data_IF_941947292687
#
_entry.id   IF_941947292687
#
_cell.length_a   1.000
_cell.length_b   1.000
_cell.length_c   1.000
_cell.angle_alpha   90.00
_cell.angle_beta   90.00
_cell.angle_gamma   90.00
#
_symmetry.space_group_name_H-M   'P 1'
#
loop_
_entity.id
_entity.type
_entity.pdbx_description
1 polymer ?
#
# COMPACT_ATOMS: atom_id res chain seq x y z
N UNK A 1 9.62 15.14 8.56
CA UNK A 1 10.58 13.86 7.83
C UNK A 1 10.03 12.81 7.04
N UNK A 2 10.09 12.29 5.97
CA UNK A 2 9.82 11.75 5.54
C UNK A 2 10.89 10.10 6.05
N UNK A 3 9.74 8.94 6.97
CA UNK A 3 10.95 7.92 7.53
C UNK A 3 9.68 6.73 7.33
N UNK A 4 9.82 5.75 6.53
CA UNK A 4 9.65 4.53 6.44
C UNK A 4 9.13 3.58 7.46
N UNK A 5 10.11 3.39 8.61
CA UNK A 5 10.18 2.61 9.92
C UNK A 5 9.07 2.84 10.71
N UNK A 6 9.31 4.40 10.92
CA UNK A 6 7.69 5.24 11.44
C UNK A 6 6.15 4.44 10.79
N UNK A 7 6.52 4.59 9.54
CA UNK A 7 4.81 3.75 8.98
C UNK A 7 4.64 2.47 9.31
N UNK A 8 5.74 1.57 9.47
CA UNK A 8 5.83 0.23 10.05
C UNK A 8 5.78 0.47 11.70
N UNK A 9 6.03 1.41 12.37
CA UNK A 9 5.83 1.07 13.78
C UNK A 9 4.13 1.54 14.46
N UNK A 10 3.57 2.26 13.41
CA UNK A 10 2.13 2.34 13.42
C UNK A 10 1.48 0.92 14.11
N UNK A 11 1.70 -0.32 13.67
CA UNK A 11 1.43 -1.33 14.08
C UNK A 11 -0.39 -1.20 13.40
N UNK A 12 -0.57 -1.05 12.47
CA UNK A 12 -1.87 -1.16 12.28
C UNK A 12 -1.81 -1.58 10.46
N UNK A 13 -3.29 -2.00 10.01
CA UNK A 13 -3.64 -2.75 8.96
C UNK A 13 -3.59 -1.31 8.27
N UNK A 14 -2.99 -1.09 7.00
CA UNK A 14 -3.17 -0.13 6.18
C UNK A 14 -4.38 -0.49 4.53
N UNK A 15 -5.12 0.21 4.31
CA UNK A 15 -5.69 -0.03 3.68
C UNK A 15 -5.33 1.29 2.10
N UNK A 16 -5.44 0.32 0.71
CA UNK A 16 -5.84 1.59 0.02
C UNK A 16 -6.82 1.91 -0.28
N UNK A 17 -6.77 3.39 0.11
CA UNK A 17 -8.04 3.89 -0.18
C UNK A 17 -8.29 4.29 -1.42
N UNK A 18 -7.16 4.91 -2.27
CA UNK A 18 -7.42 5.53 -3.72
C UNK A 18 -5.94 5.11 -4.55
N UNK A 19 -5.64 4.95 -5.90
CA UNK A 19 -4.20 4.81 -6.04
C UNK A 19 -4.54 5.61 -7.89
N UNK A 20 -3.08 6.16 -8.38
CA UNK A 20 -3.74 6.87 -9.28
C UNK A 20 -3.34 5.85 -10.60
N UNK A 21 -2.98 4.27 -10.77
CA UNK A 21 -2.90 3.45 -11.77
C UNK A 21 -3.66 2.58 -11.52
N UNK A 22 -3.70 1.58 -12.57
CA UNK A 22 -4.54 0.14 -12.65
C UNK A 22 -4.37 -0.82 -12.41
N UNK A 23 -4.14 -1.55 -11.48
CA UNK A 23 -4.31 -2.76 -11.51
C UNK A 23 -4.97 -3.99 -11.44
N UNK A 24 -5.44 -4.79 -12.32
CA UNK A 24 -6.18 -6.34 -12.85
C UNK A 24 -5.54 -7.69 -12.06
N UNK A 25 -6.20 -8.47 -11.98
CA UNK A 25 -5.93 -9.87 -11.95
C UNK A 25 -5.77 -10.39 -12.89
N UNK A 26 -4.63 -10.66 -13.67
CA UNK A 26 -4.74 -11.35 -14.93
C UNK A 26 -4.55 -12.73 -15.07
N UNK A 27 -5.02 -13.27 -13.90
CA UNK A 27 -5.12 -14.73 -13.51
C UNK A 27 -6.66 -15.34 -13.33
N UNK A 28 -7.78 -14.02 -12.93
CA UNK A 28 -9.06 -14.04 -12.45
C UNK A 28 -10.00 -12.93 -12.94
N UNK A 29 -10.06 -13.22 -14.56
CA UNK A 29 -10.67 -12.83 -15.31
C UNK A 29 -10.46 -11.21 -15.39
N UNK A 30 -9.20 -10.47 -15.31
CA UNK A 30 -8.57 -9.47 -15.47
C UNK A 30 -10.12 -8.50 -15.00
N UNK A 31 -10.09 -8.82 -13.67
CA UNK A 31 -11.01 -8.04 -12.81
C UNK A 31 -9.89 -7.26 -12.05
N UNK A 32 -10.68 -6.06 -11.83
CA UNK A 32 -9.91 -4.52 -11.28
C UNK A 32 -9.31 -5.13 -9.85
N UNK A 33 -8.55 -4.98 -8.91
CA UNK A 33 -8.27 -5.51 -7.74
C UNK A 33 -9.06 -4.15 -6.82
N UNK A 34 -9.34 -4.94 -5.77
CA UNK A 34 -10.25 -3.92 -5.21
C UNK A 34 -9.99 -4.27 -3.21
N UNK A 35 -10.55 -3.70 -2.43
CA UNK A 35 -10.00 -3.66 -0.71
C UNK A 35 -9.07 -4.06 -0.69
N UNK A 36 -7.69 -3.64 -1.08
CA UNK A 36 -6.46 -3.38 -0.52
C UNK A 36 -5.92 -3.19 0.48
N UNK A 37 -5.50 -4.16 1.34
CA UNK A 37 -4.48 -4.03 2.45
C UNK A 37 -3.46 -4.40 2.84
N UNK A 38 -2.89 -4.17 3.60
CA UNK A 38 -1.29 -4.28 4.11
C UNK A 38 -1.24 -4.45 5.35
N UNK A 39 -1.04 -5.35 5.79
CA UNK A 39 -0.69 -5.73 7.03
C UNK A 39 0.83 -6.30 7.53
N UNK A 40 1.70 -5.38 8.15
CA UNK A 40 3.09 -6.34 9.01
C UNK A 40 2.80 -6.79 9.62
N UNK A 41 3.74 -7.84 9.75
CA UNK A 41 3.59 -8.66 10.69
C UNK A 41 4.84 -8.85 11.23
N UNK A 42 5.23 -9.71 11.47
CA UNK A 42 6.75 -10.33 12.34
C UNK A 42 7.96 -10.12 11.91
N UNK A 43 8.62 -9.07 12.67
CA UNK A 43 10.60 -8.76 12.22
C UNK A 43 10.60 -10.27 11.97
N UNK A 44 11.41 -10.30 10.47
CA UNK A 44 12.28 -11.38 10.95
C UNK A 44 13.78 -11.37 11.13
N UNK A 45 14.11 -10.19 10.49
CA UNK A 45 15.94 -9.48 10.95
C UNK A 45 15.43 -8.09 11.32
N UNK A 46 16.21 -7.34 12.07
CA UNK A 46 16.19 -5.75 12.48
C UNK A 46 15.70 -4.64 11.26
N UNK A 47 15.96 -5.26 9.90
CA UNK A 47 15.17 -4.57 9.02
C UNK A 47 14.44 -5.18 7.83
N UNK A 48 14.14 -6.55 8.24
CA UNK A 48 13.03 -7.22 7.49
C UNK A 48 11.71 -7.66 8.08
N UNK A 49 10.86 -7.33 7.69
CA UNK A 49 9.35 -7.85 8.20
C UNK A 49 8.44 -8.78 6.94
N UNK A 50 7.74 -9.78 7.82
CA UNK A 50 6.44 -10.44 7.32
C UNK A 50 5.80 -8.98 6.65
N UNK A 51 4.98 -9.31 5.81
CA UNK A 51 4.43 -8.29 4.68
C UNK A 51 3.36 -9.07 4.51
N UNK A 52 1.51 -9.15 4.90
CA UNK A 52 0.71 -9.58 4.37
C UNK A 52 -0.09 -8.71 3.25
N UNK A 53 0.22 -9.07 2.26
CA UNK A 53 -1.32 -8.13 0.98
C UNK A 53 -2.50 -8.92 0.78
N UNK A 54 -3.60 -8.43 1.28
CA UNK A 54 -5.01 -8.59 0.75
C UNK A 54 -5.71 -8.12 -0.16
N UNK A 55 -6.33 -8.85 -0.96
CA UNK A 55 -6.93 -8.01 -1.90
C UNK A 55 -8.63 -9.02 -2.36
N UNK A 56 -9.02 -8.09 -3.17
CA UNK A 56 -10.44 -8.39 -3.56
C UNK A 56 -10.62 -8.72 -5.01
N UNK A 57 -10.43 -9.82 -5.81
CA UNK A 57 -10.74 -9.43 -7.17
C UNK A 57 -11.84 -10.81 -7.78
N UNK A 58 -12.65 -10.15 -8.59
CA UNK A 58 -13.95 -10.93 -8.88
C UNK A 58 -15.04 -11.42 -7.99
N UNK A 59 -15.11 -10.61 -6.40
CA UNK A 59 -15.85 -11.16 -5.67
C UNK A 59 -15.05 -11.95 -4.45
N UNK A 60 -14.10 -12.57 -4.85
CA UNK A 60 -13.39 -13.18 -4.15
C UNK A 60 -12.09 -12.92 -3.00
N UNK A 61 -11.51 -12.84 -2.40
CA UNK A 61 -10.57 -12.78 -1.07
C UNK A 61 -9.11 -13.21 -1.73
N UNK A 62 -8.31 -12.60 -1.66
CA UNK A 62 -7.05 -13.25 -2.26
C UNK A 62 -5.64 -12.70 -0.89
N UNK A 63 -5.12 -13.61 -0.92
CA UNK A 63 -4.07 -13.01 -0.01
C UNK A 63 -2.35 -13.48 -0.45
N UNK A 64 -1.92 -12.83 0.28
CA UNK A 64 -0.38 -13.15 -0.97
C UNK A 64 0.87 -12.84 0.82
N UNK A 65 1.54 -13.33 0.92
CA UNK A 65 3.09 -13.22 1.96
C UNK A 65 4.05 -12.78 1.01
N UNK A 66 3.98 -11.53 1.29
CA UNK A 66 5.77 -10.99 0.51
C UNK A 66 6.82 -10.34 2.14
N UNK A 67 7.91 -10.15 2.05
CA UNK A 67 8.25 -9.25 2.30
C UNK A 67 8.73 -8.04 2.52
N UNK A 68 8.75 -7.36 4.00
CA UNK A 68 8.97 -5.68 3.66
C UNK A 68 10.57 -5.12 4.04
N UNK A 69 11.24 -4.30 3.41
CA UNK A 69 12.45 -4.21 3.98
C UNK A 69 12.88 -3.00 3.34
N UNK A 70 13.46 -2.53 5.01
CA UNK A 70 13.70 -1.18 5.20
C UNK A 70 14.84 -1.20 5.29
N UNK A 71 15.55 0.25 5.46
CA UNK A 71 17.15 0.68 5.41
C UNK A 71 17.88 -0.29 4.64
N UNK A 72 18.35 -1.61 4.02
CA UNK A 72 19.38 -2.08 3.99
C UNK A 72 19.03 -3.60 3.08
N UNK A 73 19.35 -3.43 1.65
CA UNK A 73 18.77 -4.60 0.85
C UNK A 73 20.19 -4.98 0.64
N UNK A 74 20.61 -6.21 0.92
CA UNK A 74 22.10 -6.74 1.49
C UNK A 74 23.31 -6.04 2.35
N UNK A 75 24.14 -5.55 0.92
CA UNK A 75 24.81 -4.22 1.55
C UNK A 75 24.27 -3.19 1.51
N UNK A 76 23.63 -2.57 0.36
CA UNK A 76 22.99 -2.05 -0.20
C UNK A 76 22.50 -0.69 0.77
N UNK A 77 22.69 0.16 1.07
CA UNK A 77 21.64 1.39 1.88
C UNK A 77 20.68 1.52 1.59
N UNK A 78 19.48 1.96 1.77
CA UNK A 78 17.94 1.98 1.09
C UNK A 78 17.64 3.68 2.25
N UNK A 79 17.47 4.76 1.50
CA UNK A 79 17.20 5.60 1.83
C UNK A 79 15.51 5.85 2.77
N UNK A 80 15.41 6.58 3.83
CA UNK A 80 14.94 6.40 4.73
C UNK A 80 13.50 6.45 5.00
N UNK A 81 13.09 6.87 4.07
CA UNK A 81 11.84 6.87 3.20
C UNK A 81 11.13 5.87 2.41
N UNK A 82 11.93 4.82 1.88
CA UNK A 82 12.05 3.40 0.97
C UNK A 82 11.39 2.54 1.61
N UNK A 83 10.28 2.04 1.11
CA UNK A 83 10.11 0.93 1.73
C UNK A 83 9.93 -0.01 0.07
N UNK A 84 10.58 -0.90 0.78
CA UNK A 84 11.20 -1.94 -0.62
C UNK A 84 10.85 -3.43 -0.30
N UNK A 85 9.53 -3.58 -1.47
CA UNK A 85 8.15 -4.99 -1.23
C UNK A 85 7.29 -4.96 -2.69
N UNK A 86 6.98 -6.33 -2.59
CA UNK A 86 5.81 -6.37 -3.97
C UNK A 86 4.95 -5.52 -3.71
N UNK A 87 4.57 -4.54 -4.57
CA UNK A 87 3.13 -3.74 -4.50
C UNK A 87 2.20 -4.66 -5.14
N UNK A 88 2.31 -5.68 -6.50
CA UNK A 88 1.72 -6.22 -6.78
C UNK A 88 1.22 -7.50 -6.94
N UNK A 89 0.03 -8.54 -6.84
CA UNK A 89 0.10 -9.63 -6.72
C UNK A 89 1.00 -10.18 -7.29
N UNK A 90 1.45 -10.27 -8.46
CA UNK A 90 2.45 -11.01 -9.31
C UNK A 90 3.54 -9.90 -10.00
N UNK A 91 3.66 -9.09 -8.92
CA UNK A 91 4.91 -7.95 -9.31
C UNK A 91 6.48 -8.58 -8.52
N UNK A 92 7.34 -8.24 -9.32
CA UNK A 92 8.30 -7.75 -8.30
C UNK A 92 8.67 -6.94 -6.86
N UNK A 93 9.22 -7.22 -6.16
CA UNK A 93 9.72 -6.26 -5.26
C UNK A 93 10.00 -5.14 -5.49
N UNK A 94 9.73 -3.51 -5.41
CA UNK A 94 10.57 -2.70 -5.58
C UNK A 94 10.55 -1.23 -5.04
N UNK A 95 11.40 -0.64 -4.99
CA UNK A 95 11.09 0.95 -4.25
C UNK A 95 10.01 1.83 -4.58
N UNK A 96 9.31 1.22 -3.04
CA UNK A 96 7.76 2.16 -2.60
C UNK A 96 8.20 3.48 -1.90
N UNK A 97 8.35 4.94 -2.07
CA UNK A 97 8.84 5.30 -1.30
C UNK A 97 8.02 6.76 -0.73
N UNK A 98 7.82 6.71 0.45
CA UNK A 98 6.57 7.52 1.48
C UNK A 98 6.83 9.12 0.93
N UNK A 99 6.14 9.58 0.40
CA UNK A 99 5.82 10.93 0.39
C UNK A 99 5.39 11.73 1.63
N UNK A 100 4.54 11.44 2.27
CA UNK A 100 3.92 11.77 3.29
C UNK A 100 3.52 10.59 3.93
N UNK A 101 3.57 11.45 5.54
CA UNK A 101 2.49 10.57 6.47
C UNK A 101 2.70 11.29 7.59
N UNK A 102 1.59 11.33 8.04
CA UNK A 102 1.10 11.81 9.41
C UNK A 102 1.44 11.01 10.61
N UNK A 103 1.64 9.79 10.44
CA UNK A 103 2.28 8.85 11.19
C UNK A 103 1.32 8.32 12.46
N UNK A 104 0.00 8.73 11.82
CA UNK A 104 -1.08 8.29 12.54
C UNK A 104 -2.01 7.37 11.77
N UNK A 105 -2.63 7.60 10.56
CA UNK A 105 -3.50 7.35 9.78
C UNK A 105 -3.88 7.34 8.58
N UNK A 106 -2.74 8.19 8.05
CA UNK A 106 -2.21 8.60 6.73
C UNK A 106 -1.12 8.23 6.27
N UNK A 107 -0.92 7.49 4.82
CA UNK A 107 -0.09 7.75 4.33
C UNK A 107 -0.15 7.73 3.02
N UNK A 108 1.50 8.50 2.07
CA UNK A 108 1.10 8.43 0.75
C UNK A 108 2.50 8.01 0.17
N UNK A 109 2.41 6.72 -0.54
CA UNK A 109 3.34 6.20 -1.16
C UNK A 109 3.62 6.48 -2.96
N UNK A 110 5.20 6.97 -3.31
CA UNK A 110 5.23 6.51 -4.49
C UNK A 110 5.46 5.45 -4.82
N UNK A 111 4.71 5.08 -6.46
CA UNK A 111 4.24 3.32 -6.66
C UNK A 111 5.26 3.29 -7.74
N UNK A 112 6.41 2.50 -8.13
CA UNK A 112 7.05 2.13 -9.65
C UNK A 112 5.75 1.79 -10.41
N UNK A 113 5.27 2.16 -11.64
CA UNK A 113 4.71 1.45 -12.43
C UNK A 113 5.10 1.69 -13.57
N UNK A 114 6.38 0.91 -14.48
CA UNK A 114 7.19 0.75 -15.30
C UNK A 114 6.35 0.85 -16.55
N UNK A 115 4.80 0.13 -16.55
CA UNK A 115 4.04 -0.02 -17.82
C UNK A 115 3.23 1.21 -18.13
N UNK A 116 3.02 1.75 -17.09
CA UNK A 116 1.38 3.08 -16.92
C UNK A 116 2.41 4.20 -16.76
N UNK A 117 3.45 4.15 -17.22
CA UNK A 117 3.87 6.03 -16.96
C UNK A 117 4.32 6.00 -15.43
N UNK A 118 5.51 7.45 -15.08
CA UNK A 118 5.99 7.42 -13.69
C UNK A 118 4.80 8.47 -12.27
N UNK A 119 5.59 8.58 -11.56
CA UNK A 119 4.62 9.12 -10.35
C UNK A 119 3.62 8.46 -10.16
N UNK A 120 3.38 7.43 -10.02
CA UNK A 120 1.95 6.96 -9.61
C UNK A 120 1.94 6.76 -8.20
N UNK A 121 1.02 6.77 -7.56
CA UNK A 121 0.47 6.63 -5.75
C UNK A 121 -0.29 6.04 -5.64
N UNK A 122 -0.22 6.01 -4.26
CA UNK A 122 -1.20 5.28 -3.64
C UNK A 122 -1.56 6.08 -2.00
N UNK A 123 -2.87 6.25 -2.17
CA UNK A 123 -3.38 6.76 -0.46
C UNK A 123 -3.59 5.80 0.72
N UNK A 124 -2.73 5.67 1.53
CA UNK A 124 -2.88 4.25 2.29
C UNK A 124 -3.67 5.33 3.62
N UNK A 125 -4.96 4.27 4.17
CA UNK A 125 -5.46 4.61 5.27
C UNK A 125 -6.18 3.43 6.45
N UNK A 126 -5.45 3.70 7.97
CA UNK A 126 -5.15 2.99 8.61
C UNK A 126 -6.81 2.29 8.82
N UNK A 127 -6.79 1.00 9.07
CA UNK A 127 -8.07 0.21 9.33
C UNK A 127 -9.32 1.02 9.69
N UNK A 128 -9.07 2.04 10.85
CA UNK A 128 -10.07 2.28 11.64
C UNK A 128 -10.57 3.63 11.20
N UNK A 129 -9.71 4.45 10.31
CA UNK A 129 -10.07 5.47 9.61
C UNK A 129 -10.27 5.52 7.90
N UNK A 130 -9.91 4.20 7.62
CA UNK A 130 -10.31 4.31 6.08
C UNK A 130 -12.20 4.69 5.86
N UNK A 131 -12.87 4.93 6.72
CA UNK A 131 -13.88 4.69 6.51
C UNK A 131 -14.31 6.04 5.87
N UNK A 132 -13.60 7.12 6.94
CA UNK A 132 -13.50 8.48 7.05
C UNK A 132 -12.73 9.10 5.77
N UNK A 133 -13.18 10.45 5.39
CA UNK A 133 -12.33 10.98 4.64
C UNK A 133 -11.06 11.36 4.90
N UNK A 134 -9.30 11.93 4.25
CA UNK A 134 -8.29 11.50 4.39
C UNK A 134 -8.13 12.90 5.31
N UNK A 135 -7.52 13.12 6.26
CA UNK A 135 -7.22 14.24 7.09
C UNK A 135 -6.99 15.25 6.43
N UNK A 136 -7.61 16.26 6.17
CA UNK A 136 -6.89 17.32 5.69
C UNK A 136 -5.73 17.56 5.00
N UNK A 137 -4.38 18.06 5.79
CA UNK A 137 -3.23 18.04 5.49
C UNK A 137 -2.78 16.77 4.67
N UNK A 138 -3.06 15.18 4.80
CA UNK A 138 -3.04 14.30 4.16
C UNK A 138 -3.39 14.50 2.39
N UNK A 139 -4.82 14.97 2.13
CA UNK A 139 -5.34 15.18 1.64
C UNK A 139 -4.84 15.92 0.29
N UNK A 140 -4.40 17.41 1.03
CA UNK A 140 -3.81 18.49 -0.06
C UNK A 140 -2.43 17.94 -0.40
N UNK A 141 -1.64 17.55 0.22
CA UNK A 141 -0.52 17.06 -0.09
C UNK A 141 -0.42 15.35 -1.28
N UNK A 142 -1.70 14.74 -0.89
CA UNK A 142 -1.64 13.76 -1.99
C UNK A 142 -2.38 14.45 -3.44
N UNK A 143 -3.36 15.35 -3.50
CA UNK A 143 -3.33 16.73 -4.51
C UNK A 143 -2.13 17.06 -5.31
N UNK A 144 -1.22 17.37 -3.99
CA UNK A 144 -0.12 18.15 -4.69
C UNK A 144 1.02 17.14 -5.26
N UNK A 145 1.20 15.63 -4.99
CA UNK A 145 2.34 14.39 -5.00
C UNK A 145 1.59 13.58 -5.58
N UNK A 146 0.74 13.49 -6.20
CA UNK A 146 0.21 12.84 -6.89
C UNK A 146 -1.08 13.20 -8.42
N UNK A 147 -1.07 14.50 -8.69
CA UNK A 147 -2.01 15.37 -9.00
C UNK A 147 -1.30 14.63 -10.99
N UNK A 148 -2.68 13.81 -10.99
CA UNK A 148 -2.91 12.71 -11.87
C UNK A 148 -4.47 13.21 -12.33
N UNK A 149 -4.74 12.89 -13.83
CA UNK A 149 -5.98 12.76 -14.43
C UNK A 149 -6.94 11.67 -14.22
N UNK A 150 -6.63 10.65 -13.76
CA UNK A 150 -7.36 9.26 -13.02
C UNK A 150 -6.69 8.96 -11.75
N UNK A 151 -7.66 8.87 -10.91
CA UNK A 151 -7.99 8.02 -9.61
C UNK A 151 -8.83 7.49 -9.89
N UNK A 152 -8.51 5.85 -8.80
CA UNK A 152 -9.31 5.08 -8.68
C UNK A 152 -9.66 4.27 -7.44
N UNK A 153 -10.54 4.27 -6.73
CA UNK A 153 -11.27 4.16 -6.05
C UNK A 153 -11.06 2.59 -5.83
N UNK A 154 -10.19 1.97 -4.27
CA UNK A 154 -9.56 0.86 -4.23
C UNK A 154 -10.62 0.11 -3.25
N UNK A 155 -10.68 1.36 -1.94
CA UNK A 155 -11.63 0.85 -0.63
C UNK A 155 -12.91 1.18 -0.68
N UNK A 156 -13.86 0.29 -0.09
CA UNK A 156 -15.33 0.62 -0.60
C UNK A 156 -15.77 0.42 0.62
N UNK A 157 -17.06 0.49 1.47
CA UNK A 157 -17.50 -0.28 2.63
C UNK A 157 -17.82 -1.17 2.83
N UNK A 158 -18.09 -1.84 1.50
CA UNK A 158 -18.36 -3.51 1.40
C UNK A 158 -16.97 -4.21 1.64
N UNK A 159 -15.83 -3.51 1.65
CA UNK A 159 -14.48 -4.10 2.25
C UNK A 159 -14.30 -4.73 3.42
N UNK A 160 -15.24 -5.60 4.02
CA UNK A 160 -15.28 -5.98 5.27
C UNK A 160 -14.38 -7.26 5.58
N UNK A 161 -13.90 -7.63 5.88
CA UNK A 161 -13.50 -9.07 6.13
C UNK A 161 -14.26 -9.65 6.58
N UNK A 162 -15.28 -10.61 5.99
CA UNK A 162 -16.22 -11.34 6.54
C UNK A 162 -14.81 -12.67 6.49
N UNK A 163 -14.96 -12.51 7.86
CA UNK A 163 -14.17 -13.89 8.57
C UNK A 163 -14.96 -15.22 8.17
N UNK A 164 -14.44 -15.50 7.22
CA UNK A 164 -14.78 -17.13 6.65
C UNK A 164 -14.41 -18.21 7.92
N UNK A 165 -15.46 -18.73 9.03
CA UNK A 165 -15.70 -19.60 9.74
C UNK A 165 -16.76 -20.01 9.11
N UNK A 166 -17.29 -20.97 8.02
CA UNK A 166 -18.46 -21.89 7.96
C UNK A 166 -17.44 -23.54 8.83
#
# INVERSE_FOLDING_TARGET
>A
EQNATRVVEMNATQWVKWRTYNVTDLFSGNHPLQCENFKVGEKRTPLNYSLQYKYRSGGSWKTVNESLILGFLGLRPLPPNDMFFARTPFGIATHNFVLYSNYVNCTILRIPMPNQGEKHCDLWMANMTVSQDPPKPCLEKYYEYCNRTQNFTVYFPNCTEKSGFY
#
